data_IF_125969761716
#
_entry.id   IF_125969761716
#
_cell.length_a   1.000
_cell.length_b   1.000
_cell.length_c   1.000
_cell.angle_alpha   90.00
_cell.angle_beta   90.00
_cell.angle_gamma   90.00
#
_symmetry.space_group_name_H-M   'P 1'
#
loop_
_entity.id
_entity.type
_entity.pdbx_description
1 polymer ?
#
# COMPACT_ATOMS: atom_id res chain seq x y z
N UNK A 1 -0.88 6.13 22.34
CA UNK A 1 0.02 6.48 22.29
C UNK A 1 0.01 6.18 20.62
N UNK A 2 0.35 6.86 20.05
CA UNK A 2 0.68 7.19 18.73
C UNK A 2 1.95 6.19 18.42
N UNK A 3 1.98 4.69 17.65
CA UNK A 3 3.49 4.19 17.37
C UNK A 3 4.16 4.85 16.78
N UNK A 4 5.33 5.34 17.23
CA UNK A 4 6.15 5.70 15.77
C UNK A 4 5.99 5.38 14.55
N UNK A 5 6.26 6.28 13.78
CA UNK A 5 5.69 6.40 12.15
C UNK A 5 6.84 4.86 11.37
N UNK A 6 8.15 5.13 12.58
CA UNK A 6 8.55 3.89 11.78
C UNK A 6 8.72 2.63 11.92
N UNK A 7 8.19 2.34 13.05
CA UNK A 7 7.78 0.58 13.39
C UNK A 7 6.57 0.46 12.87
N UNK A 8 5.64 1.19 12.16
CA UNK A 8 4.32 0.69 11.64
C UNK A 8 4.87 0.24 10.09
N UNK A 9 5.67 1.16 9.88
CA UNK A 9 6.54 0.68 8.26
C UNK A 9 6.89 -0.16 7.97
N UNK A 10 7.88 -0.73 9.07
CA UNK A 10 8.21 -2.24 9.56
C UNK A 10 7.96 -3.07 9.65
N UNK A 11 6.67 -3.33 10.17
CA UNK A 11 5.90 -4.14 10.68
C UNK A 11 5.00 -3.85 9.49
N UNK A 12 5.11 -3.31 8.79
CA UNK A 12 3.38 -3.44 7.72
C UNK A 12 4.86 -4.24 6.43
N UNK A 13 6.13 -3.91 6.20
CA UNK A 13 6.80 -4.62 5.17
C UNK A 13 6.64 -6.18 5.95
N UNK A 14 7.33 -6.48 7.06
CA UNK A 14 7.43 -8.18 7.26
C UNK A 14 5.86 -8.69 7.26
N UNK A 15 4.39 -8.04 7.30
CA UNK A 15 3.36 -8.40 7.52
C UNK A 15 3.10 -8.92 5.65
N UNK A 16 3.18 -7.73 4.96
CA UNK A 16 3.82 -8.09 3.54
C UNK A 16 4.64 -9.48 2.87
N UNK A 17 5.73 -9.34 3.58
CA UNK A 17 6.58 -10.38 3.35
C UNK A 17 6.12 -11.82 3.90
N UNK A 18 4.78 -11.98 4.23
CA UNK A 18 4.56 -13.39 4.37
C UNK A 18 4.45 -13.41 6.25
N UNK A 19 4.08 -12.65 7.16
CA UNK A 19 4.88 -12.92 9.05
C UNK A 19 3.05 -12.68 9.28
N UNK A 20 3.24 -13.66 10.12
CA UNK A 20 1.13 -13.22 10.77
C UNK A 20 1.68 -12.48 12.21
N UNK A 21 0.46 -12.01 12.46
CA UNK A 21 0.22 -11.21 13.79
C UNK A 21 0.86 -12.23 14.75
N UNK A 22 1.23 -13.30 15.38
CA UNK A 22 1.58 -14.02 16.01
C UNK A 22 3.16 -13.65 16.12
N UNK A 23 3.81 -14.33 15.13
CA UNK A 23 5.09 -13.29 14.37
C UNK A 23 5.56 -12.35 14.68
N UNK A 24 4.86 -11.19 14.71
CA UNK A 24 5.23 -9.82 14.14
C UNK A 24 5.22 -9.56 16.14
N UNK A 25 4.70 -10.32 16.79
CA UNK A 25 4.56 -9.99 18.60
C UNK A 25 5.63 -10.61 19.26
N UNK A 26 5.66 -12.18 18.66
CA UNK A 26 7.04 -12.29 18.99
C UNK A 26 8.15 -12.17 18.87
N UNK A 27 8.20 -11.27 17.77
CA UNK A 27 9.81 -10.16 17.44
C UNK A 27 9.68 -9.19 18.07
N UNK A 28 8.94 -8.78 18.95
CA UNK A 28 8.90 -7.57 20.38
C UNK A 28 7.94 -6.21 19.74
N UNK A 29 7.40 -6.94 19.06
CA UNK A 29 6.74 -5.42 18.38
C UNK A 29 5.56 -4.83 18.98
N UNK A 30 4.96 -3.66 19.40
CA UNK A 30 4.03 -3.50 20.38
C UNK A 30 2.88 -4.15 19.75
N UNK A 31 1.68 -4.34 20.45
CA UNK A 31 0.49 -4.88 20.57
C UNK A 31 0.03 -3.81 19.67
N UNK A 32 0.16 -2.68 19.70
CA UNK A 32 -1.23 -1.35 18.99
C UNK A 32 -0.39 -1.36 17.55
N UNK A 33 0.98 -1.08 17.81
CA UNK A 33 1.41 -0.89 16.43
C UNK A 33 1.01 -1.72 15.54
N UNK A 34 1.39 -3.33 15.92
CA UNK A 34 1.20 -4.44 14.73
C UNK A 34 -0.32 -4.82 14.43
N UNK A 35 -1.47 -3.97 15.17
CA UNK A 35 -2.86 -3.97 14.87
C UNK A 35 -3.20 -3.05 13.84
N UNK A 36 -2.44 -1.96 14.30
CA UNK A 36 -2.23 -0.42 13.32
C UNK A 36 -2.17 -0.70 11.95
N UNK A 37 -0.64 -1.46 12.07
CA UNK A 37 0.11 -1.69 10.54
C UNK A 37 -0.40 -3.24 10.14
N UNK A 38 -1.47 -3.38 10.56
CA UNK A 38 -2.16 -4.91 9.73
C UNK A 38 -3.67 -4.33 9.30
N UNK A 39 -4.29 -3.87 10.05
CA UNK A 39 -5.53 -2.55 9.96
C UNK A 39 -5.03 -1.85 8.92
N UNK A 40 -4.23 -1.02 8.74
CA UNK A 40 -3.92 -0.16 7.69
C UNK A 40 -4.03 -1.28 6.09
N UNK A 41 -2.92 -2.26 6.35
CA UNK A 41 -2.90 -3.21 5.23
C UNK A 41 -3.89 -3.79 4.67
N UNK A 42 -4.67 -4.36 5.33
CA UNK A 42 -6.02 -4.86 5.09
C UNK A 42 -7.00 -4.29 4.90
N UNK A 43 -7.06 -2.45 5.07
CA UNK A 43 -7.95 -1.46 4.90
C UNK A 43 -7.70 -1.19 3.13
N UNK A 44 -5.96 -1.56 2.73
CA UNK A 44 -5.45 -1.53 2.07
C UNK A 44 -6.15 -2.23 0.67
N UNK A 45 -5.72 -3.56 1.22
CA UNK A 45 -6.17 -4.64 0.03
C UNK A 45 -7.60 -5.46 0.29
N UNK A 46 -8.41 -4.56 1.18
CA UNK A 46 -9.74 -4.91 1.21
C UNK A 46 -10.26 -4.53 -0.26
N UNK A 47 -11.34 -5.77 -0.72
CA UNK A 47 -12.00 -5.33 -2.04
C UNK A 47 -12.92 -4.60 -1.59
N UNK A 48 -12.47 -3.38 -3.10
CA UNK A 48 -13.68 -2.21 -2.78
C UNK A 48 -15.29 -2.68 -2.46
N UNK A 49 -16.11 -1.93 -2.17
CA UNK A 49 -16.93 -2.33 -1.51
C UNK A 49 -18.10 -2.28 -3.10
N UNK A 50 -19.54 -2.73 -3.68
CA UNK A 50 -19.77 -2.74 -4.52
C UNK A 50 -20.34 -1.17 -5.00
N UNK A 51 -20.69 -0.28 -4.07
CA UNK A 51 -20.44 1.05 -4.61
C UNK A 51 -19.61 1.61 -4.61
N UNK A 52 -18.30 1.21 -5.09
CA UNK A 52 -16.77 1.61 -4.98
C UNK A 52 -17.27 1.64 -6.92
N UNK A 53 -17.10 3.22 -7.46
CA UNK A 53 -16.95 3.77 -8.85
C UNK A 53 -15.80 2.96 -9.41
N UNK A 54 -16.00 2.21 -10.36
CA UNK A 54 -14.73 1.66 -11.62
C UNK A 54 -14.69 2.30 -12.96
N UNK A 55 -13.49 3.28 -12.29
CA UNK A 55 -13.12 4.25 -13.92
C UNK A 55 -12.11 3.60 -14.41
N UNK A 56 -11.90 4.71 -15.32
CA UNK A 56 -10.59 4.11 -16.51
C UNK A 56 -9.64 5.38 -15.72
N UNK A 57 -8.12 4.69 -16.20
CA UNK A 57 -6.90 4.96 -16.29
C UNK A 57 -6.79 5.86 -17.29
N UNK A 58 -6.43 7.59 -16.95
CA UNK A 58 -6.01 8.39 -17.81
C UNK A 58 -5.01 7.94 -18.84
N UNK A 59 -3.76 7.09 -18.32
CA UNK A 59 -2.95 6.62 -19.47
C UNK A 59 -2.98 5.42 -20.36
N UNK A 60 -3.66 4.35 -19.44
CA UNK A 60 -4.03 3.02 -19.89
C UNK A 60 -5.54 2.57 -20.66
N UNK A 61 -6.12 3.69 -20.12
CA UNK A 61 -7.65 2.99 -20.40
C UNK A 61 -7.76 1.94 -19.51
N UNK A 62 -7.16 1.07 -18.84
CA UNK A 62 -7.88 0.04 -18.18
C UNK A 62 -8.59 0.24 -17.00
N UNK A 63 -9.87 -0.76 -17.00
CA UNK A 63 -10.64 -0.46 -15.79
C UNK A 63 -9.96 -0.84 -14.52
N UNK A 64 -10.09 0.72 -13.03
CA UNK A 64 -9.72 0.33 -12.05
C UNK A 64 -10.84 0.63 -10.99
N UNK A 65 -11.06 0.37 -9.98
CA UNK A 65 -11.70 1.18 -9.21
C UNK A 65 -10.75 2.63 -8.57
N UNK A 66 -11.84 3.36 -8.36
CA UNK A 66 -11.85 4.46 -8.09
C UNK A 66 -10.44 4.91 -6.88
N UNK A 67 -10.30 3.80 -6.11
CA UNK A 67 -9.47 3.80 -4.81
C UNK A 67 -8.14 3.59 -5.24
N UNK A 68 -8.17 2.48 -6.16
CA UNK A 68 -6.51 2.71 -7.05
C UNK A 68 -6.21 2.78 -7.76
N UNK A 69 -6.76 4.25 -7.79
CA UNK A 69 -6.08 5.39 -9.17
C UNK A 69 -5.26 6.55 -8.15
N UNK A 70 -4.20 7.20 -8.75
CA UNK A 70 -3.54 7.92 -8.12
C UNK A 70 -3.93 9.11 -9.08
N UNK A 71 -4.32 10.30 -8.98
CA UNK A 71 -4.59 11.27 -9.64
C UNK A 71 -5.09 10.94 -11.41
N UNK A 72 -5.90 9.92 -11.08
CA UNK A 72 -6.22 9.45 -12.54
C UNK A 72 -5.80 8.48 -13.08
N UNK A 73 -4.26 8.03 -12.97
CA UNK A 73 -3.46 7.38 -13.23
C UNK A 73 -3.34 6.01 -12.27
N UNK A 74 -3.08 4.51 -13.36
CA UNK A 74 -3.45 3.12 -12.35
C UNK A 74 -1.79 3.08 -12.00
N UNK A 75 -1.68 1.95 -11.12
CA UNK A 75 -0.73 2.11 -10.50
C UNK A 75 0.79 1.31 -11.28
N UNK A 76 0.21 0.70 -12.19
CA UNK A 76 1.13 0.12 -12.95
C UNK A 76 1.79 1.51 -14.17
N UNK A 77 0.80 2.22 -14.53
CA UNK A 77 1.40 2.83 -15.11
C UNK A 77 2.18 4.25 -14.19
N UNK A 78 2.10 4.39 -13.14
CA UNK A 78 2.90 4.99 -12.24
C UNK A 78 4.25 4.08 -11.62
N UNK A 79 3.79 3.08 -11.69
CA UNK A 79 5.25 2.16 -11.12
C UNK A 79 6.01 2.47 -12.77
N UNK A 80 5.85 2.73 -14.27
CA UNK A 80 6.62 2.94 -15.15
C UNK A 80 6.88 4.30 -15.21
N UNK A 81 6.10 4.97 -15.21
CA UNK A 81 6.95 6.35 -14.94
C UNK A 81 7.63 6.14 -13.75
N UNK A 82 7.65 6.05 -12.73
CA UNK A 82 8.80 5.97 -11.85
C UNK A 82 10.04 5.35 -12.39
N UNK A 83 10.07 4.58 -12.49
CA UNK A 83 10.88 3.81 -13.40
C UNK A 83 11.82 4.06 -14.65
N UNK A 84 10.92 4.97 -15.47
CA UNK A 84 11.66 5.91 -15.92
C UNK A 84 12.24 6.84 -15.71
N UNK A 85 11.50 7.33 -14.70
CA UNK A 85 12.36 8.55 -13.88
C UNK A 85 13.88 8.24 -13.77
N UNK A 86 13.52 6.87 -12.77
CA UNK A 86 15.20 6.56 -11.98
C UNK A 86 15.75 6.39 -13.41
N UNK A 87 15.50 5.63 -14.18
CA UNK A 87 16.11 5.46 -15.69
C UNK A 87 16.99 6.51 -16.23
N UNK A 88 16.26 8.00 -16.17
CA UNK A 88 16.81 9.37 -16.62
C UNK A 88 17.82 9.63 -15.60
N UNK A 89 18.01 9.31 -14.48
CA UNK A 89 18.38 9.50 -13.35
C UNK A 89 17.58 11.06 -12.87
N UNK A 90 16.93 11.03 -12.73
CA UNK A 90 15.76 12.51 -12.39
C UNK A 90 15.07 12.00 -11.29
N UNK A 91 15.83 10.71 -10.63
CA UNK A 91 15.21 10.67 -9.07
C UNK A 91 15.81 11.47 -7.64
N UNK A 92 14.68 12.53 -7.42
CA UNK A 92 15.17 13.14 -6.20
C UNK A 92 15.03 12.82 -5.22
#
# INVERSE_FOLDING_TARGET
MRAEAGIVKKIRMLFMQGKSQRELWSMGFPLDAVSEAIERCEIRTALPSVRTQIVRCKTCRHKCYENGLRGGVCRACSMRAEAERERKGMAS
#
